data_IF_803892039668
#
_entry.id   IF_803892039668
#
_cell.length_a   1.000
_cell.length_b   1.000
_cell.length_c   1.000
_cell.angle_alpha   90.00
_cell.angle_beta   90.00
_cell.angle_gamma   90.00
#
_symmetry.space_group_name_H-M   'P 1'
#
loop_
_entity.id
_entity.type
_entity.pdbx_description
1 polymer ?
#
# COMPACT_ATOMS: atom_id res chain seq x y z
N UNK A 1 -28.87 -14.00 -28.44
CA UNK A 1 -27.57 -13.50 -29.48
C UNK A 1 -27.39 -11.96 -28.67
N UNK A 2 -26.44 -12.24 -27.93
CA UNK A 2 -25.72 -11.16 -27.49
C UNK A 2 -24.76 -11.00 -28.99
N UNK A 3 -24.69 -10.65 -29.40
CA UNK A 3 -23.80 -10.48 -31.13
C UNK A 3 -22.95 -9.03 -30.72
N UNK A 4 -21.78 -9.52 -30.51
CA UNK A 4 -20.84 -8.71 -30.63
C UNK A 4 -20.94 -7.52 -31.83
N UNK A 5 -20.88 -6.27 -31.39
CA UNK A 5 -21.28 -4.93 -33.13
C UNK A 5 -19.99 -5.03 -33.84
N UNK A 6 -20.51 -4.66 -35.49
CA UNK A 6 -19.36 -4.23 -36.16
C UNK A 6 -18.51 -3.39 -35.30
N UNK A 7 -18.57 -2.32 -34.73
CA UNK A 7 -18.02 -1.15 -34.32
C UNK A 7 -16.63 -2.11 -33.50
N UNK A 8 -16.92 -2.99 -32.50
CA UNK A 8 -15.92 -3.51 -31.21
C UNK A 8 -14.94 -4.58 -32.02
N UNK A 9 -15.52 -4.82 -33.23
CA UNK A 9 -15.11 -5.83 -33.77
C UNK A 9 -13.86 -5.05 -35.01
N UNK A 10 -14.38 -3.99 -35.27
CA UNK A 10 -13.12 -2.99 -36.20
C UNK A 10 -12.32 -2.55 -35.28
N UNK A 11 -12.58 -2.32 -33.69
CA UNK A 11 -11.63 -1.59 -32.87
C UNK A 11 -10.60 -2.63 -32.47
N UNK A 12 -11.30 -3.98 -32.65
CA UNK A 12 -10.22 -5.48 -32.38
C UNK A 12 -8.90 -5.68 -33.38
N UNK A 13 -9.17 -4.80 -34.79
CA UNK A 13 -8.53 -5.54 -35.91
C UNK A 13 -6.80 -5.20 -35.39
N UNK A 14 -6.03 -4.25 -34.99
CA UNK A 14 -4.97 -4.11 -34.41
C UNK A 14 -4.57 -4.62 -33.61
N UNK A 15 -5.39 -5.23 -32.43
CA UNK A 15 -5.23 -6.21 -31.48
C UNK A 15 -4.74 -7.38 -32.10
N UNK A 16 -5.76 -7.87 -32.69
CA UNK A 16 -6.02 -9.05 -33.79
C UNK A 16 -4.44 -9.89 -34.12
N UNK A 17 -4.26 -8.36 -35.21
CA UNK A 17 -3.02 -8.32 -36.30
C UNK A 17 -1.55 -8.44 -34.99
N UNK A 18 -1.67 -8.29 -34.17
CA UNK A 18 -0.29 -7.90 -32.78
C UNK A 18 -0.20 -9.17 -32.03
N UNK A 19 -1.30 -10.00 -32.53
CA UNK A 19 -2.06 -11.30 -31.26
C UNK A 19 -1.92 -10.58 -30.04
N UNK A 20 -2.63 -9.81 -29.88
CA UNK A 20 -2.65 -9.30 -28.23
C UNK A 20 -4.24 -9.69 -27.79
N UNK A 21 -5.06 -10.03 -28.58
CA UNK A 21 -6.29 -10.86 -28.19
C UNK A 21 -6.41 -11.95 -27.04
N UNK A 22 -6.93 -12.15 -26.35
CA UNK A 22 -7.14 -13.39 -25.56
C UNK A 22 -7.55 -14.56 -26.51
N UNK A 23 -7.79 -15.93 -25.58
CA UNK A 23 -8.43 -16.94 -26.48
C UNK A 23 -9.99 -16.59 -26.81
N UNK A 24 -10.83 -15.98 -25.69
CA UNK A 24 -12.32 -16.04 -26.05
C UNK A 24 -12.56 -14.47 -27.00
N UNK A 25 -11.98 -13.50 -26.46
CA UNK A 25 -12.39 -12.65 -27.44
C UNK A 25 -11.46 -12.79 -29.18
N UNK A 26 -10.31 -13.86 -29.25
CA UNK A 26 -10.56 -13.95 -30.73
C UNK A 26 -11.37 -15.11 -31.15
N UNK A 27 -11.41 -15.84 -30.46
CA UNK A 27 -13.01 -16.87 -30.86
C UNK A 27 -13.98 -15.68 -30.92
N UNK A 28 -14.95 -15.05 -30.19
CA UNK A 28 -15.66 -14.02 -30.57
C UNK A 28 -15.53 -13.70 -31.91
N UNK A 29 -14.40 -12.48 -32.10
CA UNK A 29 -13.67 -11.80 -33.27
C UNK A 29 -13.87 -12.67 -34.71
N UNK A 30 -13.51 -13.57 -34.70
CA UNK A 30 -12.95 -14.57 -35.55
C UNK A 30 -14.83 -15.04 -36.08
N UNK A 31 -15.84 -15.73 -34.94
CA UNK A 31 -17.23 -15.80 -35.26
C UNK A 31 -18.03 -14.75 -36.04
N UNK A 32 -17.80 -13.45 -35.42
CA UNK A 32 -18.25 -12.13 -35.93
C UNK A 32 -17.74 -12.02 -37.57
N UNK A 33 -16.17 -12.55 -37.70
CA UNK A 33 -15.74 -12.17 -38.87
C UNK A 33 -16.56 -12.96 -40.58
N UNK A 34 -16.62 -14.23 -39.84
CA UNK A 34 -17.26 -15.54 -40.22
C UNK A 34 -18.53 -15.03 -39.91
N UNK A 35 -19.92 -14.28 -39.52
CA UNK A 35 -21.00 -14.43 -40.05
C UNK A 35 -21.18 -12.77 -40.18
N UNK A 36 -20.81 -11.70 -40.60
CA UNK A 36 -20.71 -10.33 -40.71
C UNK A 36 -19.77 -10.20 -42.34
N UNK A 37 -20.79 -10.19 -43.48
CA UNK A 37 -20.56 -10.08 -44.84
C UNK A 37 -19.16 -8.54 -44.58
N UNK A 38 -19.62 -7.17 -43.88
CA UNK A 38 -18.76 -6.14 -44.01
C UNK A 38 -17.64 -6.13 -43.54
N UNK A 39 -17.97 -6.69 -41.98
CA UNK A 39 -16.57 -7.21 -40.97
C UNK A 39 -15.44 -8.45 -41.80
N UNK A 40 -15.89 -9.14 -42.23
CA UNK A 40 -15.23 -9.98 -43.42
C UNK A 40 -14.43 -9.05 -44.31
N UNK A 41 -14.98 -7.86 -45.11
CA UNK A 41 -14.57 -7.00 -46.33
C UNK A 41 -13.39 -6.69 -45.87
N UNK A 42 -13.99 -5.53 -44.72
CA UNK A 42 -12.91 -4.65 -43.96
C UNK A 42 -11.39 -5.34 -43.34
N UNK A 43 -11.65 -6.66 -42.18
CA UNK A 43 -10.86 -7.09 -42.11
C UNK A 43 -9.74 -7.77 -43.27
N UNK A 44 -10.18 -7.96 -44.70
CA UNK A 44 -9.54 -8.84 -45.63
C UNK A 44 -8.59 -7.63 -46.28
N UNK A 45 -9.42 -6.54 -46.27
CA UNK A 45 -8.92 -5.53 -46.83
C UNK A 45 -7.84 -4.82 -45.90
N UNK A 46 -8.18 -4.38 -44.18
CA UNK A 46 -7.19 -4.35 -43.59
C UNK A 46 -5.62 -5.09 -43.57
N UNK A 47 -6.45 -6.51 -43.17
CA UNK A 47 -4.99 -7.10 -43.14
C UNK A 47 -3.62 -7.59 -44.57
N UNK A 48 -4.36 -7.27 -45.43
CA UNK A 48 -3.96 -7.26 -47.20
C UNK A 48 -3.21 -5.72 -46.63
N UNK A 49 -3.49 -5.00 -46.46
CA UNK A 49 -2.84 -3.75 -46.40
C UNK A 49 -1.55 -3.58 -45.28
N UNK A 50 -1.75 -4.53 -44.25
CA UNK A 50 -0.76 -4.91 -43.39
C UNK A 50 -0.11 -5.88 -43.81
N UNK A 51 -0.44 -6.72 -44.80
CA UNK A 51 0.83 -7.78 -45.30
C UNK A 51 1.57 -7.40 -46.77
N UNK A 52 0.66 -5.99 -47.17
CA UNK A 52 2.20 -5.25 -48.00
C UNK A 52 2.90 -4.21 -47.34
N UNK A 53 2.33 -3.90 -45.90
CA UNK A 53 3.57 -2.97 -45.06
C UNK A 53 5.10 -4.21 -44.46
N UNK A 54 4.44 -5.30 -44.23
CA UNK A 54 5.43 -6.71 -43.71
C UNK A 54 6.24 -6.77 -44.81
N UNK A 55 6.28 -6.94 -46.33
CA UNK A 55 7.10 -6.52 -47.03
C UNK A 55 7.92 -5.61 -47.56
N UNK A 56 8.14 -4.95 -46.51
CA UNK A 56 9.01 -3.51 -46.73
C UNK A 56 10.26 -3.99 -46.22
N UNK A 57 11.05 -3.60 -46.43
CA UNK A 57 12.57 -3.76 -46.28
C UNK A 57 12.93 -3.62 -45.11
N UNK A 58 12.78 -4.00 -43.68
CA UNK A 58 13.20 -3.86 -42.41
C UNK A 58 14.75 -2.91 -42.42
N UNK A 59 14.14 -1.79 -41.59
CA UNK A 59 15.31 -0.37 -41.68
C UNK A 59 16.71 -1.17 -40.58
N UNK A 60 17.79 -1.46 -40.88
CA UNK A 60 18.60 -1.57 -39.95
C UNK A 60 19.25 -0.64 -39.29
N UNK A 61 18.96 -0.84 -37.95
CA UNK A 61 19.60 0.45 -36.50
C UNK A 61 20.57 0.59 -36.72
N UNK A 62 20.72 1.52 -36.35
CA UNK A 62 22.42 2.06 -36.48
C UNK A 62 23.16 1.46 -34.89
N UNK A 63 24.23 1.13 -35.02
CA UNK A 63 25.25 0.46 -34.14
C UNK A 63 25.00 1.43 -32.84
N UNK A 64 24.81 0.58 -31.21
CA UNK A 64 24.40 0.79 -30.10
C UNK A 64 23.04 1.55 -30.12
N UNK A 65 21.92 1.19 -31.10
CA UNK A 65 20.17 2.10 -30.75
C UNK A 65 19.56 1.35 -29.95
N UNK A 66 20.25 0.45 -29.34
CA UNK A 66 19.57 -0.87 -28.50
C UNK A 66 19.77 -0.12 -27.31
N UNK A 67 20.97 -0.36 -26.88
CA UNK A 67 21.85 0.71 -25.68
C UNK A 67 21.42 1.76 -25.28
N UNK A 68 21.43 3.06 -26.89
CA UNK A 68 21.16 4.03 -25.93
C UNK A 68 19.44 4.20 -26.15
N UNK A 69 18.25 3.24 -26.19
CA UNK A 69 16.92 2.77 -25.88
C UNK A 69 16.66 2.64 -24.84
N UNK A 70 17.75 2.01 -24.41
CA UNK A 70 16.96 0.97 -22.87
C UNK A 70 17.75 2.35 -22.00
N UNK A 71 18.88 2.19 -22.09
CA UNK A 71 19.67 3.54 -21.06
C UNK A 71 18.48 5.06 -20.86
N UNK A 72 17.71 5.30 -21.76
CA UNK A 72 16.49 6.44 -21.89
C UNK A 72 15.38 6.04 -21.07
N UNK A 73 14.83 4.12 -20.99
CA UNK A 73 14.24 4.30 -20.56
C UNK A 73 13.98 3.97 -19.06
N UNK A 74 15.37 3.54 -18.72
CA UNK A 74 16.24 3.83 -17.23
C UNK A 74 16.06 5.28 -16.62
N UNK A 75 16.82 5.76 -17.26
CA UNK A 75 16.73 7.40 -16.96
C UNK A 75 15.12 7.96 -16.86
N UNK A 76 14.39 7.41 -17.67
CA UNK A 76 12.57 7.74 -17.20
C UNK A 76 12.27 7.32 -15.88
N UNK A 77 13.01 6.02 -16.06
CA UNK A 77 12.22 4.97 -14.34
C UNK A 77 12.44 6.21 -12.99
N UNK A 78 13.63 5.93 -13.50
CA UNK A 78 14.45 6.50 -12.05
C UNK A 78 13.76 7.99 -11.99
N UNK A 79 13.74 8.70 -13.00
CA UNK A 79 13.26 10.11 -12.59
C UNK A 79 12.22 10.11 -12.01
N UNK A 80 10.57 9.10 -12.34
CA UNK A 80 9.37 9.33 -12.06
C UNK A 80 9.44 8.88 -10.51
N UNK A 81 10.18 7.74 -10.36
CA UNK A 81 10.42 7.41 -8.64
C UNK A 81 11.33 8.07 -7.56
N UNK A 82 11.88 9.13 -7.91
CA UNK A 82 12.54 9.81 -7.12
C UNK A 82 11.42 10.77 -6.07
N UNK A 83 10.35 11.52 -6.89
CA UNK A 83 9.57 11.81 -5.88
C UNK A 83 8.69 11.63 -5.02
N UNK A 84 8.32 10.28 -5.65
CA UNK A 84 7.86 9.55 -4.55
C UNK A 84 8.34 8.18 -3.55
N UNK A 85 9.72 8.32 -3.74
CA UNK A 85 10.70 8.01 -2.70
C UNK A 85 10.74 9.18 -1.63
N UNK A 86 11.33 10.09 -2.27
CA UNK A 86 11.77 11.88 -1.23
C UNK A 86 10.31 11.71 -0.62
N UNK A 87 9.16 11.43 -0.88
CA UNK A 87 7.70 11.85 0.19
C UNK A 87 7.21 10.82 0.92
N UNK A 88 7.39 9.59 0.63
CA UNK A 88 7.80 8.64 1.73
C UNK A 88 8.57 8.74 2.52
N UNK A 89 10.06 9.12 2.25
CA UNK A 89 11.28 9.13 3.45
C UNK A 89 10.54 10.54 4.42
N UNK A 90 10.17 12.06 3.87
CA UNK A 90 9.51 12.80 4.64
C UNK A 90 8.41 12.33 5.16
N UNK A 91 7.07 11.09 5.08
CA UNK A 91 6.29 10.98 6.02
C UNK A 91 6.78 9.76 6.72
N UNK A 92 7.78 8.73 6.87
CA UNK A 92 8.92 8.40 7.62
C UNK A 92 9.38 9.10 8.89
N UNK A 93 10.29 10.20 8.57
CA UNK A 93 10.74 11.07 9.32
C UNK A 93 9.83 11.92 10.31
N UNK A 94 8.53 11.95 9.49
CA UNK A 94 7.69 12.77 10.25
C UNK A 94 6.84 12.19 11.21
N UNK A 95 6.55 10.84 11.07
CA UNK A 95 5.96 9.94 12.34
C UNK A 95 6.65 9.58 12.98
N UNK A 96 8.10 9.33 13.02
CA UNK A 96 8.94 8.90 14.06
C UNK A 96 9.46 9.80 15.04
N UNK A 97 9.55 11.48 14.08
CA UNK A 97 9.57 12.54 15.48
C UNK A 97 7.90 12.42 15.95
N UNK A 98 7.06 12.45 15.64
CA UNK A 98 5.29 12.48 16.34
C UNK A 98 5.56 11.20 17.19
N UNK A 99 5.99 10.18 17.07
CA UNK A 99 6.10 9.12 17.85
C UNK A 99 7.20 9.30 18.73
N UNK A 100 8.39 9.92 19.14
CA UNK A 100 8.94 10.07 19.77
C UNK A 100 8.83 11.46 20.72
N UNK A 101 8.32 12.47 20.07
CA UNK A 101 7.77 13.22 20.67
C UNK A 101 6.79 13.42 21.61
N UNK A 102 5.50 12.30 21.06
CA UNK A 102 4.37 12.46 21.79
C UNK A 102 4.82 11.18 23.27
N UNK A 103 5.77 9.99 23.07
CA UNK A 103 6.43 9.41 23.84
C UNK A 103 6.90 10.12 24.80
N UNK A 104 7.72 11.02 24.70
CA UNK A 104 8.41 11.93 25.61
C UNK A 104 7.78 12.47 26.74
N UNK A 105 6.46 13.35 25.69
CA UNK A 105 5.52 14.09 26.30
C UNK A 105 4.57 13.63 27.51
N UNK A 106 4.26 11.67 27.09
CA UNK A 106 3.40 11.08 28.13
C UNK A 106 4.12 10.80 29.18
N UNK A 107 5.95 10.50 29.31
CA UNK A 107 6.36 10.16 29.71
C UNK A 107 6.78 11.57 31.23
N UNK A 108 6.85 12.46 30.66
CA UNK A 108 6.75 13.85 31.89
C UNK A 108 5.12 13.91 31.99
N UNK A 109 4.55 13.40 31.55
CA UNK A 109 2.92 14.16 31.92
C UNK A 109 2.63 12.96 33.27
N UNK A 110 3.24 11.61 32.92
CA UNK A 110 2.96 10.57 33.86
C UNK A 110 4.04 11.07 35.00
N UNK A 111 5.26 11.47 34.81
CA UNK A 111 6.19 11.83 36.64
C UNK A 111 5.09 12.93 37.04
N UNK A 112 5.10 13.88 36.62
CA UNK A 112 3.91 14.92 36.75
C UNK A 112 2.92 14.69 37.42
N UNK A 113 2.09 13.78 37.11
CA UNK A 113 1.01 13.33 37.76
C UNK A 113 1.32 12.06 38.64
N UNK A 114 2.46 10.97 38.97
CA UNK A 114 2.56 10.92 39.98
C UNK A 114 3.44 12.02 41.54
N UNK A 115 4.22 12.46 40.72
CA UNK A 115 4.68 13.96 41.56
C UNK A 115 3.44 14.49 42.16
N UNK A 116 2.32 14.87 41.59
CA UNK A 116 1.10 15.29 42.13
C UNK A 116 0.29 14.57 43.40
N UNK A 117 0.23 13.42 42.96
CA UNK A 117 -0.40 12.48 44.05
C UNK A 117 0.97 11.66 44.85
N UNK A 118 1.72 12.18 45.14
CA UNK A 118 2.95 11.90 46.05
C UNK A 118 2.55 13.14 46.89
N UNK A 119 2.80 14.77 46.76
CA UNK A 119 2.53 15.49 47.13
C UNK A 119 0.85 15.59 48.07
N UNK A 120 0.20 14.77 47.32
CA UNK A 120 -1.54 14.84 47.89
C UNK A 120 -1.77 13.51 49.34
N UNK A 121 -0.59 12.72 49.25
CA UNK A 121 -0.26 11.26 50.27
C UNK A 121 0.51 12.31 51.50
N UNK A 122 1.40 12.67 50.91
CA UNK A 122 2.15 13.83 51.91
C UNK A 122 1.58 14.72 52.94
N UNK A 123 0.15 14.65 52.54
CA UNK A 123 -0.44 16.10 53.27
C UNK A 123 -2.17 15.38 53.82
N UNK A 124 -1.57 13.70 53.44
CA UNK A 124 -2.70 13.65 54.46
C UNK A 124 -2.46 12.29 55.63
N UNK A 125 -2.39 13.17 56.79
CA UNK A 125 -2.38 12.48 58.40
C UNK A 125 -2.56 11.28 58.04
N UNK A 126 -2.24 10.25 57.99
CA UNK A 126 -2.78 8.62 57.63
C UNK A 126 -2.18 8.13 58.98
N UNK A 127 -1.40 8.71 59.79
CA UNK A 127 -0.83 8.11 61.01
C UNK A 127 -0.38 7.76 62.25
N UNK A 128 -2.19 8.69 62.44
CA UNK A 128 -1.75 8.97 64.59
C UNK A 128 -3.21 7.62 65.07
N UNK A 129 -3.50 6.71 63.87
CA UNK A 129 -3.91 5.68 64.55
C UNK A 129 -3.53 4.08 64.42
N UNK A 130 -2.38 3.95 65.18
CA UNK A 130 -1.43 2.93 65.47
C UNK A 130 -1.43 2.46 66.96
N UNK A 131 -2.49 2.63 67.73
CA UNK A 131 -2.81 2.48 69.07
C UNK A 131 -3.26 1.45 69.62
N UNK A 132 -3.53 0.37 68.30
CA UNK A 132 -3.76 -1.02 68.10
C UNK A 132 -2.60 -1.91 69.17
N UNK A 133 -1.28 -1.82 68.98
CA UNK A 133 -0.53 -2.42 69.52
C UNK A 133 -0.64 -2.19 71.25
N UNK A 134 -1.04 -0.91 72.04
CA UNK A 134 -1.05 -1.13 73.34
C UNK A 134 -2.40 -1.71 73.78
N UNK A 135 -3.21 -2.43 73.31
CA UNK A 135 -4.32 -3.29 73.75
C UNK A 135 -3.78 -4.86 73.89
N UNK A 136 -2.78 -5.19 73.36
CA UNK A 136 -2.07 -6.87 73.19
C UNK A 136 -1.75 -7.14 74.49
N UNK A 137 -1.49 -6.23 75.30
CA UNK A 137 -0.40 -6.19 76.12
C UNK A 137 -1.37 -6.60 77.85
N UNK A 138 -2.68 -6.18 77.46
CA UNK A 138 -3.59 -6.33 78.42
C UNK A 138 -4.46 -7.81 78.50
N UNK A 139 -4.62 -8.25 76.94
CA UNK A 139 -5.21 -9.59 77.41
C UNK A 139 -4.29 -10.53 77.38
N UNK A 140 -2.85 -10.34 77.16
CA UNK A 140 -2.15 -11.67 77.99
C UNK A 140 -1.56 -11.14 79.30
N UNK A 141 -1.88 -10.02 80.19
CA UNK A 141 -1.77 -10.13 81.24
C UNK A 141 -2.97 -10.93 82.11
N UNK A 142 -4.34 -10.68 81.73
CA UNK A 142 -5.48 -11.19 82.11
C UNK A 142 -5.92 -12.88 82.52
N UNK A 143 -4.76 -13.33 81.38
CA UNK A 143 -4.99 -14.74 81.38
C UNK A 143 -3.89 -15.58 82.37
N UNK A 144 -3.14 -14.55 83.18
CA UNK A 144 -2.60 -15.22 84.04
C UNK A 144 -2.72 -14.87 85.45
N UNK A 145 -3.63 -14.20 85.77
CA UNK A 145 -4.19 -13.89 86.74
C UNK A 145 -5.19 -15.32 87.45
N UNK A 146 -5.74 -16.10 86.48
CA UNK A 146 -6.91 -17.60 86.16
C UNK A 146 -6.18 -18.43 86.43
N UNK A 147 -5.25 -18.66 87.18
CA UNK A 147 -3.95 -19.68 87.54
C UNK A 147 -4.05 -19.37 89.09
#
# INVERSE_FOLDING_TARGET
MNNMNCHEVQDQFDERLDGRLDDAARQRFEAHVAACAVCRKEWTDYAAAWEALRRVEPVTPSVGFVERTLRRLDEETERRLWPVAIRWLAYGTALVVLGLGSGLMWRQHAERERARLYAKIQGSDYLEDFDVVANLERLTANDKEAL
#
